data_IF_962043828718
#
_entry.id   IF_962043828718
#
_cell.length_a   1.000
_cell.length_b   1.000
_cell.length_c   1.000
_cell.angle_alpha   90.00
_cell.angle_beta   90.00
_cell.angle_gamma   90.00
#
_symmetry.space_group_name_H-M   'P 1'
#
loop_
_entity.id
_entity.type
_entity.pdbx_description
1 polymer ?
#
# COMPACT_ATOMS: atom_id res chain seq x y z
N UNK A 1 -57.79 -23.06 4.14
CA UNK A 1 -57.23 -24.22 4.66
C UNK A 1 -58.06 -25.40 4.80
N UNK A 2 -59.53 -25.03 4.23
CA UNK A 2 -60.19 -26.45 4.10
C UNK A 2 -60.28 -27.07 2.38
N UNK A 3 -59.66 -26.33 1.57
CA UNK A 3 -59.58 -26.32 -0.09
C UNK A 3 -57.83 -27.54 0.20
N UNK A 4 -57.28 -27.00 0.77
CA UNK A 4 -56.04 -28.13 0.84
C UNK A 4 -56.17 -29.53 1.40
N UNK A 5 -57.05 -29.87 2.62
CA UNK A 5 -57.81 -30.95 3.00
C UNK A 5 -58.52 -31.96 1.65
N UNK A 6 -58.92 -31.68 0.90
CA UNK A 6 -59.56 -32.17 0.15
C UNK A 6 -58.84 -32.73 -0.74
N UNK A 7 -57.72 -32.59 -1.65
CA UNK A 7 -57.06 -32.77 -2.06
C UNK A 7 -55.65 -33.58 -2.22
N UNK A 8 -55.81 -33.92 -0.75
CA UNK A 8 -54.36 -34.79 -0.21
C UNK A 8 -55.33 -36.04 0.07
N UNK A 9 -55.55 -37.19 -0.35
CA UNK A 9 -55.65 -38.29 0.25
C UNK A 9 -55.37 -38.86 0.90
N UNK A 10 -56.39 -39.91 2.43
CA UNK A 10 -56.24 -39.65 3.73
C UNK A 10 -54.52 -40.80 4.05
N UNK A 11 -54.06 -41.32 2.76
CA UNK A 11 -52.21 -41.82 3.18
C UNK A 11 -51.79 -40.20 3.20
N UNK A 12 -51.41 -39.18 2.33
CA UNK A 12 -50.59 -38.31 2.78
C UNK A 12 -50.99 -37.30 4.25
N UNK A 13 -52.33 -37.25 4.68
CA UNK A 13 -52.33 -36.96 5.96
C UNK A 13 -51.31 -37.09 7.12
N UNK A 14 -51.04 -38.32 7.21
CA UNK A 14 -49.82 -38.68 8.08
C UNK A 14 -48.08 -37.84 7.89
N UNK A 15 -47.97 -37.88 6.54
CA UNK A 15 -47.16 -37.31 5.89
C UNK A 15 -46.69 -35.88 5.91
N UNK A 16 -47.78 -35.06 5.86
CA UNK A 16 -47.88 -33.32 5.68
C UNK A 16 -47.10 -32.60 7.35
N UNK A 17 -47.32 -33.42 8.34
CA UNK A 17 -46.21 -32.51 9.08
C UNK A 17 -44.63 -33.07 9.10
N UNK A 18 -44.30 -33.82 8.72
CA UNK A 18 -43.03 -33.93 8.02
C UNK A 18 -42.81 -33.92 6.91
N UNK A 19 -43.64 -32.86 5.68
CA UNK A 19 -43.54 -32.41 4.49
C UNK A 19 -43.43 -31.16 5.27
N UNK A 20 -44.19 -30.17 6.05
CA UNK A 20 -44.21 -29.09 6.45
C UNK A 20 -42.88 -28.88 7.38
N UNK A 21 -42.17 -29.72 8.49
CA UNK A 21 -41.41 -29.75 8.82
C UNK A 21 -39.71 -29.34 7.86
N UNK A 22 -39.56 -29.87 6.52
CA UNK A 22 -38.66 -30.34 5.87
C UNK A 22 -38.67 -29.18 5.10
N UNK A 23 -39.94 -28.75 4.80
CA UNK A 23 -40.19 -27.28 4.44
C UNK A 23 -39.33 -26.53 4.44
N UNK A 24 -39.83 -26.15 6.07
CA UNK A 24 -39.14 -25.11 7.28
C UNK A 24 -38.06 -25.29 6.90
N UNK A 25 -36.98 -26.26 7.39
CA UNK A 25 -35.74 -26.16 7.51
C UNK A 25 -34.91 -26.30 6.43
N UNK A 26 -35.66 -26.39 4.99
CA UNK A 26 -35.16 -25.25 3.74
C UNK A 26 -34.93 -24.28 3.89
N UNK A 27 -36.18 -23.72 4.20
CA UNK A 27 -36.64 -21.96 3.91
C UNK A 27 -35.65 -21.40 5.23
N UNK A 28 -35.17 -21.79 6.50
CA UNK A 28 -34.14 -21.89 7.07
C UNK A 28 -32.93 -21.47 6.76
N UNK A 29 -32.43 -22.46 5.75
CA UNK A 29 -31.12 -22.85 5.42
C UNK A 29 -30.89 -22.02 4.78
N UNK A 30 -31.87 -21.59 3.21
CA UNK A 30 -31.66 -20.71 2.51
C UNK A 30 -31.97 -19.51 2.57
N UNK A 31 -32.62 -18.72 3.67
CA UNK A 31 -32.40 -17.59 4.26
C UNK A 31 -31.23 -17.07 5.04
N UNK A 32 -30.53 -18.10 5.61
CA UNK A 32 -29.25 -18.11 6.87
C UNK A 32 -28.38 -17.99 5.46
N UNK A 33 -28.62 -18.63 4.22
CA UNK A 33 -27.10 -18.76 3.41
C UNK A 33 -27.52 -17.63 2.21
N UNK A 34 -28.92 -17.20 2.15
CA UNK A 34 -28.49 -15.98 1.44
C UNK A 34 -28.48 -14.37 1.86
N UNK A 35 -28.55 -14.18 3.73
CA UNK A 35 -28.25 -13.44 4.87
C UNK A 35 -26.56 -13.65 4.54
N UNK A 36 -25.89 -14.42 4.82
CA UNK A 36 -24.72 -14.68 4.55
C UNK A 36 -24.12 -14.11 3.17
N UNK A 37 -24.41 -14.28 2.36
CA UNK A 37 -24.05 -14.08 1.41
C UNK A 37 -24.24 -12.68 1.09
N UNK A 38 -25.69 -12.09 1.32
CA UNK A 38 -25.59 -10.67 1.34
C UNK A 38 -24.68 -9.75 2.33
N UNK A 39 -24.60 -10.17 3.43
CA UNK A 39 -23.88 -9.68 4.27
C UNK A 39 -22.12 -9.62 4.02
N UNK A 40 -21.80 -10.73 2.92
CA UNK A 40 -20.37 -10.76 2.20
C UNK A 40 -20.42 -9.98 1.41
N UNK A 41 -21.54 -9.96 0.69
CA UNK A 41 -21.91 -9.01 -0.63
C UNK A 41 -21.77 -7.60 -0.08
N UNK A 42 -22.16 -6.83 1.23
CA UNK A 42 -22.50 -5.84 1.61
C UNK A 42 -20.63 -5.46 2.18
N UNK A 43 -20.48 -6.48 2.78
CA UNK A 43 -19.02 -6.05 3.14
C UNK A 43 -18.01 -5.87 2.27
N UNK A 44 -18.04 -6.99 1.25
CA UNK A 44 -16.92 -5.85 -0.10
C UNK A 44 -17.42 -4.94 -0.87
N UNK A 45 -18.61 -4.98 -1.34
CA UNK A 45 -19.31 -3.42 -1.65
C UNK A 45 -18.98 -2.18 -0.77
N UNK A 46 -18.91 -2.27 0.41
CA UNK A 46 -18.57 -0.85 1.30
C UNK A 46 -16.70 -0.85 1.45
N UNK A 47 -15.76 -2.44 1.07
CA UNK A 47 -14.57 -2.07 1.28
C UNK A 47 -13.97 -0.95 1.12
N UNK A 48 -13.73 -0.82 -0.70
CA UNK A 48 -13.28 0.40 -1.08
C UNK A 48 -13.47 2.03 -0.86
N UNK A 49 -13.38 2.30 0.17
CA UNK A 49 -13.45 3.32 0.81
C UNK A 49 -12.72 4.98 1.07
N UNK A 50 -11.42 4.58 1.35
CA UNK A 50 -10.04 5.30 1.63
C UNK A 50 -9.65 5.70 0.23
N UNK A 51 -8.58 6.90 0.56
CA UNK A 51 -8.36 7.58 -0.49
C UNK A 51 -7.02 8.10 -0.64
N UNK A 52 -6.49 8.25 -1.26
CA UNK A 52 -4.87 8.91 -1.19
C UNK A 52 -5.14 10.07 -1.77
N UNK A 53 -4.34 11.11 -1.44
CA UNK A 53 -4.58 12.45 -2.61
C UNK A 53 -3.42 13.47 -2.27
N UNK A 54 -2.94 14.34 -3.21
CA UNK A 54 -2.06 15.13 -2.74
C UNK A 54 -1.90 16.82 -2.73
N UNK A 55 -1.59 17.82 -2.34
CA UNK A 55 -2.10 18.89 -1.89
C UNK A 55 0.07 19.59 -2.08
N UNK A 56 -0.46 20.24 -3.25
CA UNK A 56 -1.35 21.26 -3.63
C UNK A 56 -1.21 19.94 -5.32
N UNK A 57 -2.25 20.58 -6.00
CA UNK A 57 -2.38 19.36 -7.23
C UNK A 57 -1.52 19.94 -8.52
N UNK A 58 -1.43 20.75 -8.95
CA UNK A 58 0.18 21.30 -9.60
C UNK A 58 0.98 22.32 -9.28
N UNK A 59 2.01 22.57 -10.03
CA UNK A 59 2.84 22.99 -8.89
C UNK A 59 3.86 23.64 -10.61
N UNK A 60 4.75 25.03 -10.38
CA UNK A 60 4.72 25.48 -11.50
C UNK A 60 6.56 26.25 -10.54
N UNK A 61 7.44 25.67 -11.56
CA UNK A 61 8.87 25.36 -10.91
C UNK A 61 9.59 25.79 -11.77
N UNK A 62 10.90 26.75 -11.31
CA UNK A 62 12.00 26.80 -12.55
C UNK A 62 13.36 25.53 -12.18
N UNK A 63 14.02 25.29 -12.71
CA UNK A 63 14.77 24.80 -12.78
C UNK A 63 15.72 25.07 -11.45
N UNK A 64 16.30 24.27 -10.82
CA UNK A 64 17.09 23.99 -9.58
C UNK A 64 16.34 24.44 -8.58
N UNK A 65 14.83 24.88 -8.57
CA UNK A 65 14.28 25.37 -7.39
C UNK A 65 13.56 24.16 -6.51
N UNK A 66 13.16 24.39 -5.13
CA UNK A 66 12.72 23.49 -4.05
C UNK A 66 11.41 23.55 -4.12
N UNK A 67 10.19 22.33 -3.88
CA UNK A 67 8.90 22.61 -3.86
C UNK A 67 8.41 21.44 -3.14
N UNK A 68 7.18 21.75 -2.25
CA UNK A 68 6.78 20.58 -1.52
C UNK A 68 5.63 19.92 -2.03
N UNK A 69 5.63 18.74 -1.53
CA UNK A 69 4.17 18.53 -1.67
C UNK A 69 3.48 17.42 -0.89
N UNK A 70 2.25 17.54 0.20
CA UNK A 70 1.85 16.66 1.05
C UNK A 70 0.52 15.75 0.35
N UNK A 71 1.01 14.43 1.08
CA UNK A 71 0.36 13.15 0.74
C UNK A 71 -0.49 13.57 2.11
N UNK A 72 -1.84 12.96 1.70
CA UNK A 72 -3.26 13.01 2.74
C UNK A 72 -4.05 11.68 2.46
N UNK A 73 -4.38 11.55 3.36
CA UNK A 73 -5.12 9.89 3.55
C UNK A 73 -6.39 10.44 4.01
N UNK A 74 -7.48 10.33 3.39
CA UNK A 74 -8.94 9.91 3.91
C UNK A 74 -9.74 8.79 4.09
N UNK A 75 -10.02 8.19 5.22
CA UNK A 75 -10.20 6.69 5.26
C UNK A 75 -11.75 6.53 4.61
N UNK A 76 -12.23 7.99 4.84
CA UNK A 76 -14.13 7.96 4.49
C UNK A 76 -15.11 7.36 5.20
N UNK A 77 -14.35 7.29 6.39
CA UNK A 77 -15.35 6.08 7.71
C UNK A 77 -14.98 5.13 8.11
N UNK A 78 -13.90 4.25 7.60
CA UNK A 78 -13.33 3.12 7.76
C UNK A 78 -12.29 3.01 9.31
N UNK A 79 -12.63 2.74 9.70
CA UNK A 79 -11.26 2.29 10.55
C UNK A 79 -9.80 1.24 10.47
N UNK A 80 -9.35 1.90 10.11
CA UNK A 80 -7.48 1.36 9.68
C UNK A 80 -6.51 1.30 10.32
N UNK A 81 -6.11 0.24 10.40
CA UNK A 81 -4.48 0.19 10.88
C UNK A 81 -3.18 0.57 9.99
N UNK A 82 -2.99 0.45 8.88
CA UNK A 82 -2.45 1.38 8.02
C UNK A 82 -1.88 1.83 6.93
N UNK A 83 -1.46 1.78 6.14
CA UNK A 83 -0.96 2.16 4.93
C UNK A 83 0.04 2.05 4.29
N UNK A 84 0.27 1.30 3.14
CA UNK A 84 1.62 1.38 2.60
C UNK A 84 1.48 2.60 1.22
N UNK A 85 2.60 3.31 1.13
CA UNK A 85 2.34 4.42 0.02
C UNK A 85 3.20 4.32 -1.12
N UNK A 86 3.01 4.24 -1.83
CA UNK A 86 4.17 4.28 -3.24
C UNK A 86 3.59 5.46 -4.23
N UNK A 87 4.35 6.54 -4.21
CA UNK A 87 4.62 7.70 -5.26
C UNK A 87 5.59 7.24 -5.95
N UNK A 88 4.75 7.61 -7.29
CA UNK A 88 5.67 7.21 -8.54
C UNK A 88 6.30 8.82 -9.01
N UNK A 89 7.61 9.30 -9.13
CA UNK A 89 7.71 10.42 -10.23
C UNK A 89 9.26 10.31 -11.10
N UNK A 90 8.93 11.12 -12.28
CA UNK A 90 10.27 11.31 -13.39
C UNK A 90 11.66 11.56 -12.55
N UNK A 91 12.26 10.73 -12.13
CA UNK A 91 13.92 11.04 -11.59
C UNK A 91 14.82 11.75 -12.29
N UNK A 92 14.72 11.98 -13.68
CA UNK A 92 15.31 12.60 -14.95
C UNK A 92 14.83 14.00 -14.41
N UNK A 93 13.89 14.54 -14.30
CA UNK A 93 13.40 15.69 -13.89
C UNK A 93 13.46 16.10 -12.38
N UNK A 94 13.09 15.68 -11.67
CA UNK A 94 13.16 15.99 -10.07
C UNK A 94 13.96 14.71 -9.35
N UNK A 95 14.22 15.43 -7.97
CA UNK A 95 15.40 14.67 -7.33
C UNK A 95 14.14 15.16 -5.83
N UNK A 96 13.60 14.03 -4.99
CA UNK A 96 13.41 13.94 -3.86
C UNK A 96 14.70 14.59 -2.85
N UNK A 97 14.55 15.59 -2.09
CA UNK A 97 15.51 15.75 -1.24
C UNK A 97 15.20 15.13 0.38
N UNK A 98 13.74 15.09 0.75
CA UNK A 98 13.82 15.43 2.18
C UNK A 98 12.28 14.72 2.06
N UNK A 99 11.81 13.90 2.57
CA UNK A 99 10.23 13.58 3.17
C UNK A 99 10.20 13.64 4.74
N UNK A 100 9.82 14.84 5.10
CA UNK A 100 9.20 15.21 6.37
C UNK A 100 7.86 15.08 7.25
N UNK A 101 8.18 13.97 8.17
CA UNK A 101 6.37 13.74 8.85
C UNK A 101 5.40 14.64 9.91
N UNK A 102 4.59 14.48 10.07
CA UNK A 102 3.72 15.71 10.34
C UNK A 102 4.53 15.44 12.22
N UNK A 103 4.57 16.88 12.59
CA UNK A 103 4.67 17.26 14.17
C UNK A 103 3.60 17.96 14.89
N UNK A 104 3.01 17.51 15.93
CA UNK A 104 3.23 15.93 16.36
C UNK A 104 2.48 14.70 15.19
N UNK A 105 3.11 13.95 15.71
CA UNK A 105 2.58 12.34 15.03
C UNK A 105 1.40 12.11 15.37
N UNK A 106 0.79 11.52 14.75
CA UNK A 106 -1.09 11.12 14.84
C UNK A 106 -0.80 10.55 15.86
N UNK A 107 -1.68 10.03 16.93
CA UNK A 107 -1.78 9.41 18.51
C UNK A 107 -2.07 8.11 17.87
N UNK A 108 -2.72 7.94 16.44
CA UNK A 108 -2.67 6.23 16.26
C UNK A 108 -1.27 5.97 15.50
N UNK A 109 -0.84 6.46 14.86
CA UNK A 109 -0.15 6.22 13.62
C UNK A 109 1.72 6.51 13.95
N UNK A 110 2.13 5.67 15.46
CA UNK A 110 3.32 5.97 16.04
C UNK A 110 4.50 5.45 14.96
N UNK A 111 4.47 4.43 14.10
CA UNK A 111 5.70 3.90 13.56
C UNK A 111 5.33 4.00 12.29
N UNK A 112 6.36 4.69 11.42
CA UNK A 112 6.36 4.64 10.19
C UNK A 112 7.43 3.98 9.18
N UNK A 113 7.37 3.42 8.50
CA UNK A 113 7.84 2.27 8.11
C UNK A 113 8.96 2.76 6.71
N UNK A 114 10.32 2.59 6.03
CA UNK A 114 11.23 1.85 6.90
C UNK A 114 11.58 2.00 8.34
N UNK A 115 12.00 1.63 9.43
CA UNK A 115 12.41 1.79 10.44
C UNK A 115 13.91 1.24 10.14
N UNK A 116 14.62 2.78 11.52
CA UNK A 116 16.31 2.60 11.96
C UNK A 116 16.07 1.44 13.11
N UNK A 117 17.34 0.96 13.26
CA UNK A 117 17.66 0.57 14.28
C UNK A 117 17.68 0.64 15.60
N UNK A 118 17.29 2.21 15.98
CA UNK A 118 17.04 2.54 16.82
C UNK A 118 14.89 2.88 17.10
N UNK A 119 14.54 2.14 15.78
CA UNK A 119 12.67 2.11 15.52
C UNK A 119 12.50 3.76 15.20
N UNK A 120 13.35 4.46 15.05
CA UNK A 120 12.67 5.88 13.81
C UNK A 120 12.70 5.59 12.82
N UNK A 121 12.04 6.33 12.03
CA UNK A 121 11.32 6.34 10.43
C UNK A 121 12.97 6.68 9.67
N UNK A 122 13.45 5.84 9.01
CA UNK A 122 14.63 6.17 7.82
C UNK A 122 14.49 6.89 6.62
N UNK A 123 14.27 7.65 7.33
CA UNK A 123 14.02 8.82 5.76
C UNK A 123 15.28 8.99 4.85
N UNK A 124 16.36 8.44 5.09
CA UNK A 124 17.70 8.84 4.81
C UNK A 124 17.39 7.55 3.28
N UNK A 125 17.14 6.08 3.71
CA UNK A 125 17.12 5.03 2.65
C UNK A 125 16.19 5.58 1.89
N UNK A 126 14.50 5.62 2.81
CA UNK A 126 13.54 6.51 1.37
C UNK A 126 14.13 7.22 0.31
N UNK A 127 14.77 8.38 0.80
CA UNK A 127 15.13 9.24 -0.43
C UNK A 127 16.28 8.80 -1.12
N UNK A 128 17.17 7.76 -0.47
CA UNK A 128 18.16 7.06 -1.46
C UNK A 128 17.57 6.18 -2.47
N UNK A 129 16.34 5.23 -2.07
CA UNK A 129 15.73 4.46 -2.97
C UNK A 129 15.06 5.30 -3.58
N UNK A 130 14.30 6.53 -3.52
CA UNK A 130 13.29 7.03 -4.76
C UNK A 130 14.40 7.31 -5.65
N UNK A 131 15.55 8.64 -5.14
CA UNK A 131 16.40 9.46 -6.05
C UNK A 131 16.92 8.16 -7.53
N UNK A 132 17.21 6.47 -7.13
CA UNK A 132 18.00 5.63 -7.69
C UNK A 132 16.26 4.99 -8.41
N UNK A 133 15.09 4.81 -8.13
CA UNK A 133 14.49 3.85 -8.95
C UNK A 133 12.87 5.04 -9.48
N UNK A 134 12.35 5.86 -9.33
CA UNK A 134 11.45 7.05 -9.74
C UNK A 134 10.80 6.77 -8.87
N UNK A 135 10.41 5.86 -7.28
CA UNK A 135 9.39 5.56 -6.62
C UNK A 135 10.18 5.82 -5.01
N UNK A 136 9.16 6.52 -4.31
CA UNK A 136 8.96 6.81 -2.79
C UNK A 136 8.02 5.65 -2.86
N UNK A 137 9.04 4.51 -1.83
CA UNK A 137 8.07 3.62 -0.89
C UNK A 137 7.84 3.83 1.03
N UNK A 138 6.82 4.12 1.50
CA UNK A 138 6.92 4.34 3.15
C UNK A 138 5.53 3.94 3.47
N UNK A 139 5.49 3.29 4.63
CA UNK A 139 4.40 3.37 5.41
C UNK A 139 3.75 3.61 6.81
N UNK A 140 2.83 3.83 6.89
CA UNK A 140 2.58 4.06 8.30
C UNK A 140 1.55 3.07 9.03
N UNK A 141 1.78 2.93 10.31
CA UNK A 141 1.31 1.45 11.06
C UNK A 141 0.39 1.64 12.08
N UNK A 142 -0.59 1.47 12.59
CA UNK A 142 -0.77 1.29 14.15
C UNK A 142 -0.50 1.05 15.12
N UNK A 143 0.98 1.06 15.57
CA UNK A 143 1.76 0.38 16.57
C UNK A 143 2.53 1.59 16.74
N UNK A 144 2.76 1.38 18.16
CA UNK A 144 4.09 2.06 18.87
C UNK A 144 5.29 1.24 18.84
N UNK A 145 5.80 1.34 18.49
CA UNK A 145 7.50 0.80 18.65
C UNK A 145 8.33 0.91 19.70
N UNK A 146 8.14 2.41 20.37
CA UNK A 146 8.84 2.04 21.85
C UNK A 146 8.37 1.44 23.10
N UNK A 147 6.93 1.06 22.56
CA UNK A 147 6.14 0.96 23.49
C UNK A 147 6.00 -0.89 23.78
N UNK A 148 6.10 -1.66 22.05
CA UNK A 148 5.58 -2.53 21.65
C UNK A 148 4.37 -2.59 21.45
N UNK A 149 3.15 -1.87 21.65
CA UNK A 149 2.08 -1.79 21.43
C UNK A 149 1.02 -1.52 20.17
N UNK A 150 0.35 -2.34 20.02
CA UNK A 150 -0.70 -1.89 18.85
C UNK A 150 -1.51 -1.02 19.13
N UNK A 151 -1.47 0.50 18.44
CA UNK A 151 -2.53 1.34 18.78
C UNK A 151 -3.98 1.44 18.27
N UNK A 152 -4.84 2.23 18.78
CA UNK A 152 -6.65 2.43 18.41
C UNK A 152 -6.45 2.41 16.66
N UNK A 153 -6.84 1.45 15.99
CA UNK A 153 -7.41 1.93 14.69
C UNK A 153 -7.72 2.82 14.75
N UNK A 154 -7.54 4.07 13.36
CA UNK A 154 -7.72 5.49 12.98
C UNK A 154 -8.86 5.14 12.43
N UNK A 155 -9.97 6.40 12.22
CA UNK A 155 -10.67 6.89 11.20
C UNK A 155 -10.59 8.64 11.75
N UNK A 156 -10.37 9.03 10.04
CA UNK A 156 -10.76 10.43 9.42
C UNK A 156 -10.22 10.49 8.27
N UNK A 157 -9.22 12.19 7.90
CA UNK A 157 -8.35 12.40 7.58
C UNK A 157 -7.05 13.14 8.32
N UNK A 158 -6.27 12.47 7.79
CA UNK A 158 -4.41 12.80 8.11
C UNK A 158 -3.99 13.79 6.65
N UNK A 159 -3.81 14.59 7.47
CA UNK A 159 -3.07 16.29 6.09
C UNK A 159 -2.19 16.81 6.70
N UNK A 160 -0.81 16.63 6.58
CA UNK A 160 -0.12 15.71 5.93
C UNK A 160 -0.42 14.50 6.82
N UNK A 161 0.20 13.22 5.67
CA UNK A 161 0.56 11.94 6.26
C UNK A 161 2.09 11.92 6.07
N UNK A 162 2.73 12.86 5.16
CA UNK A 162 3.95 12.97 4.96
C UNK A 162 4.13 13.99 3.87
N UNK A 163 4.99 15.07 4.40
CA UNK A 163 5.39 16.00 3.37
C UNK A 163 6.84 15.49 2.22
N UNK A 164 6.79 15.74 1.07
CA UNK A 164 7.48 15.10 0.19
C UNK A 164 8.15 16.70 -0.67
N UNK A 165 9.35 16.82 -0.23
CA UNK A 165 10.30 18.32 -0.52
C UNK A 165 11.25 17.91 -2.12
N UNK A 166 10.58 18.18 -3.23
CA UNK A 166 10.77 17.79 -4.73
C UNK A 166 11.94 18.78 -5.22
N UNK A 167 13.35 19.13 -5.80
CA UNK A 167 13.80 19.43 -6.20
C UNK A 167 14.16 19.54 -7.70
N UNK A 168 13.08 20.53 -8.54
CA UNK A 168 13.74 20.62 -9.98
C UNK A 168 14.92 20.12 -10.40
N UNK A 169 15.18 19.53 -11.26
CA UNK A 169 17.10 19.31 -11.71
C UNK A 169 17.25 19.89 -12.65
N UNK A 170 18.71 20.70 -12.48
CA UNK A 170 19.62 21.25 -13.20
C UNK A 170 19.33 21.23 -14.54
N UNK A 171 18.80 21.91 -15.79
CA UNK A 171 18.75 22.57 -17.14
C UNK A 171 17.44 20.94 -17.40
N UNK A 172 16.60 20.69 -16.09
CA UNK A 172 15.03 19.93 -16.81
C UNK A 172 14.02 21.22 -17.47
N UNK A 173 12.96 20.61 -18.48
CA UNK A 173 11.96 21.35 -18.71
C UNK A 173 10.93 20.82 -19.01
N UNK A 174 10.29 20.93 -19.50
CA UNK A 174 8.60 21.15 -19.44
C UNK A 174 7.77 20.14 -18.40
N UNK A 175 6.87 19.57 -18.86
CA UNK A 175 6.27 19.04 -17.98
C UNK A 175 6.50 17.27 -17.67
N UNK A 176 5.94 17.08 -16.16
CA UNK A 176 6.37 15.24 -15.43
C UNK A 176 4.73 15.96 -14.49
N UNK A 177 4.90 14.76 -13.82
CA UNK A 177 3.57 14.07 -12.71
C UNK A 177 4.61 13.48 -11.67
N UNK A 178 3.90 13.67 -10.61
CA UNK A 178 4.02 12.98 -9.26
C UNK A 178 2.70 12.68 -9.22
N UNK A 179 2.82 10.56 -9.02
CA UNK A 179 1.10 10.25 -9.10
C UNK A 179 1.67 8.87 -8.01
N UNK A 180 0.48 8.80 -7.31
CA UNK A 180 0.48 7.51 -6.34
C UNK A 180 0.72 6.18 -7.56
N UNK A 181 1.45 5.43 -7.17
CA UNK A 181 1.10 3.77 -7.70
C UNK A 181 0.12 3.25 -7.09
N UNK A 182 -1.08 2.94 -8.60
CA UNK A 182 -2.73 2.18 -7.71
C UNK A 182 -2.75 1.33 -9.27
N UNK A 183 -2.91 -0.12 -8.94
CA UNK A 183 -3.04 -0.89 -9.78
C UNK A 183 -4.10 -1.48 -9.57
N UNK A 184 -5.15 -0.97 -8.40
CA UNK A 184 -6.13 -1.39 -8.51
C UNK A 184 -6.86 -2.29 -6.84
N UNK A 185 -7.63 -2.08 -6.79
CA UNK A 185 -7.85 -2.44 -4.90
C UNK A 185 -7.83 -4.11 -4.61
N UNK A 186 -7.46 -4.71 -5.81
CA UNK A 186 -6.87 -6.19 -5.41
C UNK A 186 -5.08 -6.48 -5.50
N UNK A 187 -4.50 -5.50 -6.12
CA UNK A 187 -2.97 -5.31 -6.54
C UNK A 187 -2.27 -5.11 -4.51
N UNK A 188 -1.08 -5.75 -4.47
CA UNK A 188 -0.19 -5.71 -3.39
C UNK A 188 0.43 -5.39 -3.47
N UNK A 189 1.17 -4.74 -4.60
CA UNK A 189 2.11 -4.07 -5.05
C UNK A 189 2.72 -2.60 -5.20
N UNK A 190 1.39 -2.20 -4.80
CA UNK A 190 0.83 -0.93 -5.19
C UNK A 190 0.86 -0.11 -3.42
N UNK A 191 -0.15 1.41 -3.84
CA UNK A 191 -0.58 1.67 -2.56
C UNK A 191 -1.97 0.99 -2.02
N UNK A 192 -1.99 0.78 -0.66
CA UNK A 192 -2.78 0.30 0.05
C UNK A 192 -2.95 0.94 1.84
N UNK A 193 -4.36 0.77 1.91
CA UNK A 193 -5.23 0.97 3.00
C UNK A 193 -5.08 -0.16 3.68
N UNK A 194 -4.79 -0.42 4.75
CA UNK A 194 -5.89 -1.82 5.29
C UNK A 194 -6.56 -1.43 6.20
N UNK A 195 -7.96 -1.92 6.64
CA UNK A 195 -8.96 -1.66 7.45
C UNK A 195 -8.67 -3.08 8.71
N UNK A 196 -8.90 -1.81 9.97
CA UNK A 196 -8.69 -2.81 10.74
C UNK A 196 -9.55 -4.32 11.13
N UNK A 197 -8.63 -5.49 11.27
CA UNK A 197 -9.27 -6.47 11.08
C UNK A 197 -10.36 -7.37 12.08
N UNK A 198 -11.61 -7.62 11.17
CA UNK A 198 -12.56 -8.16 12.52
C UNK A 198 -12.45 -9.45 12.56
N UNK A 199 -10.86 -9.82 12.08
CA UNK A 199 -10.99 -11.74 11.97
C UNK A 199 -10.13 -11.82 10.33
N UNK A 200 -9.85 -12.66 10.53
CA UNK A 200 -8.77 -13.30 8.83
C UNK A 200 -7.89 -12.24 8.66
N UNK A 201 -7.52 -12.45 6.92
CA UNK A 201 -6.79 -11.87 6.55
C UNK A 201 -7.00 -10.10 6.04
N UNK A 202 -6.00 -9.47 6.41
CA UNK A 202 -6.21 -8.06 5.99
C UNK A 202 -6.26 -8.07 4.75
N UNK A 203 -7.22 -6.63 4.54
CA UNK A 203 -8.02 -6.34 3.86
C UNK A 203 -7.78 -5.12 2.77
N UNK A 204 -7.43 -5.03 1.98
CA UNK A 204 -7.02 -3.23 1.51
C UNK A 204 -8.54 -3.11 0.74
N UNK A 205 -8.31 -1.59 1.03
CA UNK A 205 -9.35 -0.56 1.07
C UNK A 205 -9.26 0.39 0.11
N UNK A 206 -8.49 1.00 -0.27
CA UNK A 206 -7.55 1.82 -1.20
C UNK A 206 -8.42 1.66 -2.25
N UNK A 207 -9.73 2.91 -2.40
CA UNK A 207 -10.70 3.03 -3.62
C UNK A 207 -10.02 3.83 -5.26
N UNK A 208 -9.53 4.68 -4.53
CA UNK A 208 -9.01 5.48 -5.67
C UNK A 208 -7.64 6.38 -4.99
N UNK A 209 -6.47 6.68 -6.26
CA UNK A 209 -5.40 7.16 -5.66
C UNK A 209 -6.08 8.40 -6.68
N UNK A 210 -6.38 9.72 -5.85
CA UNK A 210 -6.72 10.65 -6.21
C UNK A 210 -5.69 11.39 -7.50
N UNK A 211 -6.27 12.21 -8.48
CA UNK A 211 -5.43 13.17 -9.51
C UNK A 211 -3.65 13.20 -9.23
N UNK A 212 -2.69 13.06 -10.32
CA UNK A 212 -1.52 13.11 -10.18
C UNK A 212 -1.19 14.71 -9.77
N UNK A 213 -0.13 15.03 -8.93
CA UNK A 213 0.49 16.47 -9.21
C UNK A 213 1.12 17.09 -10.33
N UNK A 214 0.40 17.74 -11.13
CA UNK A 214 0.82 18.01 -12.47
C UNK A 214 2.25 19.44 -12.37
N UNK A 215 3.24 18.86 -12.47
CA UNK A 215 4.47 19.56 -12.49
C UNK A 215 5.11 20.25 -13.52
N UNK A 216 4.92 21.63 -13.77
CA UNK A 216 5.73 22.19 -15.13
C UNK A 216 7.06 23.06 -14.49
N UNK A 217 8.17 22.61 -15.05
CA UNK A 217 9.50 22.92 -14.88
C UNK A 217 9.30 23.91 -16.05
N UNK A 218 9.81 25.65 -15.64
CA UNK A 218 9.98 26.08 -16.23
C UNK A 218 11.18 26.06 -17.54
N UNK A 219 11.17 26.38 -18.79
CA UNK A 219 12.22 26.04 -19.80
C UNK A 219 13.49 27.65 -19.43
N UNK A 220 14.50 27.00 -19.39
CA UNK A 220 15.41 27.84 -19.27
C UNK A 220 15.07 28.81 -19.97
N UNK A 221 15.02 30.26 -19.73
CA UNK A 221 14.69 31.70 -20.79
C UNK A 221 15.95 31.97 -21.21
N UNK A 222 15.40 32.30 -23.11
CA UNK A 222 16.46 31.70 -24.10
C UNK A 222 17.35 32.92 -23.39
N UNK A 223 18.77 32.20 -23.00
CA UNK A 223 19.12 33.80 -22.48
C UNK A 223 19.73 34.58 -24.15
N UNK A 224 19.78 35.81 -24.15
CA UNK A 224 19.36 36.19 -25.33
C UNK A 224 20.70 35.82 -26.49
N UNK A 225 20.68 35.55 -27.33
CA UNK A 225 21.67 34.58 -28.07
C UNK A 225 22.79 36.02 -28.29
N UNK A 226 24.30 35.57 -27.94
CA UNK A 226 25.05 36.49 -28.21
C UNK A 226 25.23 36.16 -29.78
N UNK A 227 25.53 37.57 -30.34
CA UNK A 227 26.35 37.49 -32.05
C UNK A 227 26.94 36.47 -32.32
N UNK A 228 26.77 36.27 -33.71
CA UNK A 228 27.26 34.96 -34.07
C UNK A 228 29.18 35.02 -33.74
N UNK A 229 29.33 34.41 -33.94
CA UNK A 229 30.94 33.86 -33.87
C UNK A 229 30.87 33.00 -34.31
N UNK A 230 32.15 32.64 -34.77
CA UNK A 230 32.70 31.54 -36.27
C UNK A 230 33.21 30.19 -35.78
N UNK A 231 32.73 29.13 -36.12
CA UNK A 231 32.83 27.45 -36.41
C UNK A 231 34.20 27.41 -36.15
N UNK A 232 34.53 26.45 -35.61
CA UNK A 232 35.23 24.88 -35.48
C UNK A 232 34.50 24.44 -34.51
N UNK A 233 34.35 22.49 -34.60
CA UNK A 233 34.95 21.92 -35.80
C UNK A 233 34.59 20.29 -34.91
N UNK A 234 34.09 19.37 -35.88
CA UNK A 234 33.56 17.90 -35.88
C UNK A 234 34.92 17.01 -34.54
N UNK A 235 34.25 16.73 -33.23
CA UNK A 235 35.19 15.93 -32.70
C UNK A 235 33.96 14.08 -32.64
N UNK A 236 35.07 13.07 -32.34
CA UNK A 236 34.24 11.53 -32.78
C UNK A 236 33.65 11.46 -31.58
N UNK A 237 32.89 10.83 -31.75
CA UNK A 237 31.33 9.80 -30.26
C UNK A 237 32.06 8.54 -30.30
N UNK A 238 32.48 7.97 -29.14
CA UNK A 238 32.38 7.04 -28.27
C UNK A 238 31.25 6.21 -28.56
N UNK A 239 31.57 4.80 -28.46
CA UNK A 239 30.72 3.62 -28.71
C UNK A 239 30.21 3.24 -27.15
N UNK A 240 29.10 2.70 -27.15
CA UNK A 240 28.28 2.01 -25.89
C UNK A 240 28.54 0.59 -25.15
N UNK A 241 28.92 0.44 -24.21
CA UNK A 241 29.18 -0.72 -24.06
C UNK A 241 27.72 -1.24 -23.19
N UNK A 242 27.52 -2.76 -23.28
CA UNK A 242 26.53 -3.45 -22.79
C UNK A 242 26.04 -3.85 -21.50
N UNK A 243 25.14 -3.08 -21.32
CA UNK A 243 24.51 -3.52 -19.84
C UNK A 243 24.15 -4.92 -19.62
N UNK A 244 24.85 -5.61 -18.52
CA UNK A 244 24.20 -7.02 -18.28
C UNK A 244 23.11 -7.12 -17.39
N UNK A 245 22.00 -7.47 -18.00
CA UNK A 245 20.48 -7.73 -17.24
C UNK A 245 20.76 -9.18 -16.33
N UNK A 246 20.47 -8.78 -15.00
CA UNK A 246 20.00 -9.98 -13.83
C UNK A 246 19.40 -10.75 -14.43
N UNK A 247 19.56 -12.15 -14.66
CA UNK A 247 18.73 -13.11 -14.33
C UNK A 247 17.96 -13.69 -13.25
N UNK A 248 16.67 -13.35 -13.56
CA UNK A 248 15.96 -13.89 -13.34
C UNK A 248 15.53 -15.94 -12.77
N UNK A 249 16.27 -16.05 -11.81
CA UNK A 249 15.76 -17.42 -11.53
C UNK A 249 14.32 -17.20 -10.62
N UNK A 250 13.23 -18.21 -11.14
CA UNK A 250 12.57 -18.50 -10.34
C UNK A 250 12.62 -18.63 -8.96
N UNK A 251 12.36 -18.18 -7.59
CA UNK A 251 12.11 -18.59 -6.30
C UNK A 251 11.17 -18.59 -5.98
N UNK A 252 11.58 -20.36 -5.38
CA UNK A 252 9.85 -20.62 -5.12
C UNK A 252 9.69 -20.21 -3.57
N UNK A 253 8.64 -19.27 -3.76
CA UNK A 253 8.01 -19.05 -2.32
C UNK A 253 6.70 -19.75 -1.88
N UNK A 254 6.68 -20.35 -0.85
CA UNK A 254 5.58 -20.74 -0.15
C UNK A 254 5.13 -20.02 0.71
N UNK A 255 3.67 -19.49 0.16
CA UNK A 255 2.42 -18.27 1.49
C UNK A 255 2.91 -19.43 2.95
N UNK A 256 3.33 -18.55 3.85
CA UNK A 256 3.33 -18.65 5.30
C UNK A 256 2.44 -17.53 6.21
N UNK A 257 1.49 -18.45 7.10
CA UNK A 257 0.67 -17.67 7.65
C UNK A 257 1.48 -16.94 8.64
N UNK A 258 2.47 -17.36 9.32
CA UNK A 258 3.57 -16.43 9.89
C UNK A 258 4.98 -16.70 9.94
N UNK A 259 5.79 -16.42 10.23
CA UNK A 259 7.17 -16.62 10.62
C UNK A 259 7.89 -16.57 11.63
N UNK A 260 8.14 -16.89 12.81
CA UNK A 260 9.09 -16.93 14.19
C UNK A 260 10.43 -16.38 13.48
N UNK A 261 11.07 -15.74 13.16
CA UNK A 261 12.63 -15.37 12.71
C UNK A 261 13.52 -15.06 13.77
N UNK A 262 13.17 -14.49 15.16
CA UNK A 262 13.96 -14.50 16.45
C UNK A 262 14.34 -15.83 17.15
N UNK A 263 13.42 -16.83 17.09
CA UNK A 263 13.47 -17.95 17.90
C UNK A 263 13.11 -18.33 19.56
N UNK A 264 12.44 -17.03 19.29
CA UNK A 264 11.59 -16.90 21.15
C UNK A 264 9.90 -17.76 20.91
N UNK A 265 10.08 -19.28 20.38
CA UNK A 265 9.07 -20.12 20.16
C UNK A 265 7.77 -19.05 20.13
N UNK A 266 7.13 -17.53 20.30
CA UNK A 266 6.20 -17.32 20.32
C UNK A 266 6.31 -16.28 19.30
N UNK A 267 5.53 -15.56 18.41
CA UNK A 267 5.18 -14.88 17.28
C UNK A 267 5.11 -13.36 18.43
N UNK A 268 6.18 -12.41 18.21
CA UNK A 268 6.50 -11.57 18.91
C UNK A 268 6.99 -10.39 17.91
N UNK A 269 6.98 -9.04 18.75
CA UNK A 269 7.78 -7.74 18.54
C UNK A 269 8.71 -7.42 16.89
N UNK A 270 9.73 -8.96 17.76
CA UNK A 270 10.94 -8.75 17.13
C UNK A 270 10.56 -9.26 15.54
N UNK A 271 9.85 -10.11 15.45
CA UNK A 271 9.17 -11.01 14.29
C UNK A 271 9.00 -9.86 13.17
N UNK A 272 8.02 -9.02 13.50
CA UNK A 272 7.22 -7.80 12.93
C UNK A 272 8.55 -6.84 12.43
N UNK A 273 8.91 -6.69 13.52
CA UNK A 273 10.40 -5.95 13.35
C UNK A 273 10.90 -6.07 12.21
N UNK A 274 11.75 -7.45 12.18
CA UNK A 274 12.36 -8.01 11.08
C UNK A 274 11.79 -8.15 9.82
N UNK A 275 10.09 -8.29 9.93
CA UNK A 275 9.68 -8.02 8.33
C UNK A 275 9.57 -6.57 8.08
N UNK A 276 9.42 -5.71 8.96
CA UNK A 276 9.41 -4.16 8.66
C UNK A 276 10.83 -3.37 8.16
N UNK A 277 11.93 -4.28 8.49
CA UNK A 277 13.21 -4.01 8.28
C UNK A 277 13.33 -4.43 6.60
N UNK A 278 12.32 -4.93 6.21
CA UNK A 278 12.62 -5.02 4.58
C UNK A 278 11.65 -4.74 4.07
N UNK A 279 10.56 -3.74 4.07
CA UNK A 279 9.88 -3.23 3.89
C UNK A 279 10.05 -2.51 2.45
N UNK A 280 9.50 -2.57 1.54
CA UNK A 280 9.64 -2.15 0.02
C UNK A 280 10.56 -3.18 -0.93
N UNK A 281 11.39 -4.02 -0.18
CA UNK A 281 12.03 -5.34 -0.69
C UNK A 281 11.32 -5.64 -1.74
N UNK A 282 11.67 -6.49 -3.09
CA UNK A 282 10.95 -6.76 -4.21
C UNK A 282 11.83 -7.76 -4.86
N UNK A 283 11.30 -8.75 -5.49
CA UNK A 283 11.84 -9.85 -6.53
C UNK A 283 12.91 -9.06 -7.41
N UNK A 284 14.17 -9.25 -7.18
CA UNK A 284 15.06 -8.87 -7.88
C UNK A 284 16.24 -7.67 -6.97
N UNK A 285 15.63 -7.55 -6.05
CA UNK A 285 16.38 -6.95 -5.25
C UNK A 285 17.42 -7.69 -4.53
N UNK A 286 18.59 -7.09 -4.30
CA UNK A 286 19.64 -7.92 -3.44
C UNK A 286 19.29 -7.94 -2.03
N UNK A 287 18.42 -7.21 -1.48
CA UNK A 287 18.51 -7.53 0.17
C UNK A 287 16.77 -7.96 0.19
N UNK A 288 16.60 -8.17 -1.01
CA UNK A 288 15.02 -8.88 -0.88
C UNK A 288 14.99 -10.43 -0.45
N UNK A 289 14.14 -10.70 0.52
CA UNK A 289 14.61 -11.59 1.25
C UNK A 289 13.23 -12.90 1.18
N UNK A 290 12.87 -13.72 0.29
CA UNK A 290 11.45 -14.29 0.40
C UNK A 290 11.08 -15.06 1.76
N UNK A 291 11.83 -15.07 2.42
CA UNK A 291 11.08 -15.43 3.64
C UNK A 291 10.03 -14.36 4.38
N UNK A 292 10.51 -13.08 3.96
CA UNK A 292 9.78 -11.98 4.55
C UNK A 292 8.75 -11.66 3.80
N UNK A 293 8.39 -12.44 2.55
CA UNK A 293 7.22 -12.48 1.99
C UNK A 293 6.57 -13.33 2.46
N UNK A 294 5.11 -12.69 3.34
CA UNK A 294 4.72 -13.63 3.85
C UNK A 294 3.22 -14.29 2.58
N UNK A 295 2.89 -13.01 1.88
CA UNK A 295 1.72 -13.83 0.88
C UNK A 295 2.66 -14.34 -0.74
N UNK A 296 3.36 -14.19 -0.92
CA UNK A 296 4.51 -14.30 -2.12
C UNK A 296 3.93 -13.85 -2.92
N UNK A 297 3.51 -12.14 -2.91
CA UNK A 297 3.42 -11.75 -3.90
C UNK A 297 4.66 -11.16 -4.67
N UNK A 298 5.72 -11.34 -3.71
CA UNK A 298 7.34 -10.69 -4.90
C UNK A 298 7.66 -9.18 -4.31
N UNK A 299 6.65 -9.20 -3.20
CA UNK A 299 7.39 -7.32 -2.54
C UNK A 299 7.28 -7.83 -0.94
N UNK A 300 7.85 -7.21 -0.18
CA UNK A 300 7.61 -7.50 1.40
C UNK A 300 6.92 -5.66 1.80
N UNK A 301 5.74 -5.50 2.25
CA UNK A 301 4.73 -4.89 2.44
C UNK A 301 4.27 -4.72 3.53
N UNK A 302 3.25 -4.04 3.55
CA UNK A 302 1.87 -3.89 4.73
C UNK A 302 1.01 -5.13 5.32
N UNK A 303 0.68 -6.07 4.18
CA UNK A 303 0.13 -7.20 4.01
C UNK A 303 0.85 -8.18 5.07
N UNK A 304 1.99 -8.56 4.59
CA UNK A 304 3.24 -9.11 5.02
C UNK A 304 3.15 -8.96 7.09
N UNK A 305 3.27 -7.82 6.78
CA UNK A 305 3.50 -7.16 8.32
C UNK A 305 2.22 -7.76 9.34
N UNK A 306 1.50 -6.93 8.62
CA UNK A 306 -0.31 -7.37 9.03
C UNK A 306 -0.37 -8.93 9.45
N UNK A 307 -0.16 -10.10 8.47
CA UNK A 307 -0.41 -11.26 8.31
C UNK A 307 0.53 -12.06 9.52
N UNK A 308 1.59 -11.14 9.68
CA UNK A 308 2.44 -11.70 10.97
C UNK A 308 1.81 -11.06 12.57
N UNK A 309 1.18 -10.05 12.20
CA UNK A 309 0.35 -9.05 13.68
C UNK A 309 -0.47 -9.64 14.47
N UNK A 310 -1.11 -10.52 12.99
CA UNK A 310 -2.92 -11.14 13.16
C UNK A 310 -2.35 -12.72 14.02
N UNK A 311 -0.71 -12.93 14.25
CA UNK A 311 -0.49 -14.14 14.79
C UNK A 311 0.05 -13.81 16.10
N UNK A 312 0.37 -12.91 16.63
CA UNK A 312 0.55 -11.98 17.29
C UNK A 312 0.58 -13.15 18.71
N UNK A 313 1.63 -13.47 19.59
CA UNK A 313 1.54 -14.39 20.76
C UNK A 313 1.05 -16.00 20.55
N UNK A 314 1.22 -16.02 18.98
CA UNK A 314 0.59 -17.43 18.78
C UNK A 314 2.32 -17.86 18.11
N UNK A 315 2.01 -19.35 18.10
CA UNK A 315 2.88 -20.18 17.63
C UNK A 315 3.00 -20.73 16.16
N UNK A 316 4.00 -20.32 15.34
CA UNK A 316 4.43 -20.58 14.40
C UNK A 316 4.61 -22.34 14.11
N UNK A 317 3.65 -22.74 13.62
CA UNK A 317 4.01 -24.43 13.32
C UNK A 317 4.74 -24.30 11.80
#
# INVERSE_FOLDING_TARGET
MRFITSLLGEKYRRFLPLLILIGLTVVTFLTLSLTRISQELRSRAAADTATLSFSPTSVNVAPNQTFNVATILNTNGQAIVGADIIVQFDQTKLTLETIALPSPLPATFQTYAPVTTSGGFDAARVVTDANTNGQIQFGIIAFNWTTEQLTTAFNGVISPIATLTFRAKTGASGSTAISYKYDGATATTDSNVVIAPAGGDPEDILSNALSPVAVTIAGASPTPSPSPSATPGASPSPSASPSSAPSSSPVSCTVRQCANYNTTSTIDVQDIMLIANRWGFSTGNLNYDVLYDLNCDGTINIIDIQRQANNWGGICQ
#
